data_IF_436597692442
#
_entry.id   IF_436597692442
#
_cell.length_a   1.000
_cell.length_b   1.000
_cell.length_c   1.000
_cell.angle_alpha   90.00
_cell.angle_beta   90.00
_cell.angle_gamma   90.00
#
_symmetry.space_group_name_H-M   'P 1'
#
loop_
_entity.id
_entity.type
_entity.pdbx_description
1 polymer ?
#
# COMPACT_ATOMS: atom_id res chain seq x y z
N UNK A 1 -1.13 -19.46 10.69
CA UNK A 1 -0.35 -19.71 9.77
C UNK A 1 -0.67 -18.98 8.62
N UNK A 2 0.68 -18.27 8.14
CA UNK A 2 0.52 -17.31 6.65
C UNK A 2 1.96 -17.83 5.65
N UNK A 3 0.91 -18.08 4.63
CA UNK A 3 2.03 -18.75 3.59
C UNK A 3 1.79 -17.31 2.51
N UNK A 4 3.31 -17.47 1.87
CA UNK A 4 3.76 -16.43 1.16
C UNK A 4 4.52 -16.72 -0.10
N UNK A 5 4.30 -16.22 -1.52
CA UNK A 5 4.97 -15.92 -2.39
C UNK A 5 6.61 -15.88 -2.71
N UNK A 6 7.31 -16.15 -3.34
CA UNK A 6 8.73 -15.41 -2.80
C UNK A 6 9.60 -15.52 -3.93
N UNK A 7 10.16 -14.57 -4.50
CA UNK A 7 11.04 -14.32 -5.94
C UNK A 7 10.72 -14.53 -7.52
N UNK A 8 11.11 -14.91 -8.31
CA UNK A 8 10.73 -14.90 -9.66
C UNK A 8 9.90 -16.37 -10.22
N UNK A 9 8.73 -16.23 -9.67
CA UNK A 9 7.54 -17.36 -9.82
C UNK A 9 6.26 -17.19 -10.75
N UNK A 10 5.92 -17.87 -11.41
CA UNK A 10 5.30 -17.87 -12.74
C UNK A 10 3.85 -18.53 -12.74
N UNK A 11 3.55 -18.60 -11.41
CA UNK A 11 2.24 -19.82 -10.73
C UNK A 11 1.30 -19.34 -10.19
N UNK A 12 1.42 -18.02 -9.55
CA UNK A 12 0.46 -17.49 -8.67
C UNK A 12 -0.56 -16.68 -9.16
N UNK A 13 -1.22 -16.60 -10.86
CA UNK A 13 -1.87 -15.31 -11.02
C UNK A 13 -3.12 -15.82 -11.17
N UNK A 14 -4.36 -14.80 -10.70
CA UNK A 14 -5.62 -14.89 -10.97
C UNK A 14 -6.15 -14.07 -11.52
N UNK A 15 -7.10 -14.80 -12.70
CA UNK A 15 -8.00 -13.55 -13.24
C UNK A 15 -9.38 -13.41 -12.25
N UNK A 16 -9.70 -11.85 -12.42
CA UNK A 16 -10.80 -11.41 -11.40
C UNK A 16 -11.07 -10.30 -11.76
N UNK A 17 -12.35 -9.79 -11.84
CA UNK A 17 -13.12 -8.64 -12.53
C UNK A 17 -12.33 -8.16 -13.82
N UNK A 18 -11.99 -8.84 -14.92
CA UNK A 18 -11.22 -9.17 -15.79
C UNK A 18 -9.89 -8.41 -16.00
N UNK A 19 -9.14 -8.23 -14.81
CA UNK A 19 -7.76 -8.30 -14.77
C UNK A 19 -6.94 -9.04 -14.21
N UNK A 20 -6.00 -9.13 -14.33
CA UNK A 20 -5.10 -9.87 -13.64
C UNK A 20 -4.22 -9.48 -12.39
N UNK A 21 -4.52 -10.39 -11.70
CA UNK A 21 -3.47 -10.42 -10.11
C UNK A 21 -2.46 -11.46 -10.04
N UNK A 22 -1.65 -10.93 -8.79
CA UNK A 22 -0.51 -12.24 -8.60
C UNK A 22 -1.22 -12.66 -6.68
N UNK A 23 -1.09 -13.44 -6.41
CA UNK A 23 -1.21 -13.69 -5.44
C UNK A 23 0.00 -13.97 -4.72
N UNK A 24 -0.06 -13.13 -3.39
CA UNK A 24 1.01 -12.24 -2.46
C UNK A 24 1.35 -13.28 -1.32
N UNK A 25 0.05 -13.66 -0.96
CA UNK A 25 -0.30 -14.79 0.64
C UNK A 25 -1.48 -14.95 0.38
N UNK A 26 -1.50 -16.39 1.56
CA UNK A 26 -3.18 -16.67 1.69
C UNK A 26 -2.80 -16.91 3.13
N UNK A 27 -3.69 -16.38 3.98
CA UNK A 27 -3.74 -15.98 5.45
C UNK A 27 -4.41 -17.40 6.06
N UNK A 28 -4.48 -16.95 7.42
CA UNK A 28 -4.68 -18.66 8.51
C UNK A 28 -5.86 -18.87 8.21
N UNK A 29 -6.81 -18.32 8.09
CA UNK A 29 -8.50 -18.13 7.83
C UNK A 29 -8.74 -18.70 6.19
N UNK A 30 -7.66 -18.99 5.23
CA UNK A 30 -7.88 -19.35 4.06
C UNK A 30 -8.19 -17.86 3.07
N UNK A 31 -8.33 -16.68 3.53
CA UNK A 31 -8.28 -15.53 2.49
C UNK A 31 -7.17 -15.59 1.84
N UNK A 32 -7.29 -15.08 0.70
CA UNK A 32 -6.00 -14.89 -0.60
C UNK A 32 -6.03 -12.78 -0.45
N UNK A 33 -4.34 -13.02 -0.77
CA UNK A 33 -3.78 -11.60 -0.83
C UNK A 33 -3.38 -11.53 -2.33
N UNK A 34 -4.24 -10.61 -2.85
CA UNK A 34 -4.19 -10.29 -4.38
C UNK A 34 -3.21 -8.86 -4.18
N UNK A 35 -2.86 -8.63 -5.25
CA UNK A 35 -1.87 -7.29 -5.94
C UNK A 35 -2.14 -7.48 -7.41
N UNK A 36 -2.46 -5.96 -8.23
CA UNK A 36 -2.81 -6.03 -9.48
C UNK A 36 -1.43 -6.30 -10.01
N UNK A 37 -1.37 -7.15 -11.27
CA UNK A 37 -0.81 -7.46 -12.04
C UNK A 37 -1.21 -6.71 -13.37
N UNK A 38 -2.04 -6.77 -13.99
CA UNK A 38 -2.45 -6.04 -15.39
C UNK A 38 -3.36 -5.07 -15.24
N UNK A 39 -4.18 -4.21 -15.21
CA UNK A 39 -5.08 -3.49 -14.96
C UNK A 39 -5.98 -3.92 -16.33
N UNK A 40 -5.71 -4.20 -17.14
CA UNK A 40 -6.26 -4.66 -18.50
C UNK A 40 -7.14 -3.18 -19.68
N UNK A 41 -6.77 -2.30 -19.22
CA UNK A 41 -7.50 -1.35 -20.06
C UNK A 41 -7.18 -1.66 -21.83
N UNK A 42 -6.95 -2.37 -21.95
CA UNK A 42 -7.34 -2.86 -23.53
C UNK A 42 -7.87 -3.74 -23.79
N UNK A 43 -8.72 -3.99 -22.65
CA UNK A 43 -9.77 -5.30 -22.67
C UNK A 43 -9.31 -6.89 -23.46
N UNK A 44 -8.36 -7.01 -23.22
CA UNK A 44 -7.83 -7.98 -23.58
C UNK A 44 -8.90 -9.16 -23.02
N UNK A 45 -8.70 -10.40 -23.89
CA UNK A 45 -9.28 -12.07 -23.10
C UNK A 45 -8.44 -12.55 -22.37
N UNK A 46 -7.34 -12.53 -22.31
CA UNK A 46 -6.44 -13.40 -20.94
C UNK A 46 -5.31 -12.26 -20.73
N UNK A 47 -6.19 -11.37 -19.52
CA UNK A 47 -5.09 -10.57 -19.30
C UNK A 47 -3.74 -10.55 -18.31
N UNK A 48 -4.13 -12.00 -18.07
CA UNK A 48 -2.59 -12.58 -17.41
C UNK A 48 -1.83 -13.21 -18.41
N UNK A 49 -2.13 -13.35 -19.14
CA UNK A 49 -1.27 -13.79 -20.78
C UNK A 49 0.26 -13.50 -20.80
N UNK A 50 1.16 -13.73 -20.88
CA UNK A 50 3.14 -13.17 -20.86
C UNK A 50 2.52 -11.97 -22.01
N UNK A 51 2.21 -12.09 -22.81
CA UNK A 51 1.76 -11.40 -24.34
C UNK A 51 1.47 -9.85 -24.22
N UNK A 52 0.23 -9.68 -23.12
CA UNK A 52 0.21 -9.08 -22.53
C UNK A 52 0.53 -7.64 -21.31
N UNK A 53 1.94 -8.52 -20.97
CA UNK A 53 3.07 -7.84 -20.19
C UNK A 53 3.59 -6.79 -20.81
N UNK A 54 3.37 -5.41 -20.17
CA UNK A 54 4.34 -4.36 -20.46
C UNK A 54 4.66 -3.39 -18.61
N UNK A 55 5.38 -2.67 -19.11
CA UNK A 55 6.29 -2.39 -17.34
C UNK A 55 5.06 -1.36 -16.86
N UNK A 56 4.05 -0.75 -17.18
CA UNK A 56 3.02 -0.23 -16.43
C UNK A 56 1.52 -1.02 -16.10
N UNK A 57 1.28 -1.92 -16.70
CA UNK A 57 0.66 -2.77 -17.13
C UNK A 57 -0.63 -2.75 -15.00
N UNK A 58 0.92 -2.78 -14.09
CA UNK A 58 0.54 -3.29 -12.86
C UNK A 58 -0.61 -1.98 -11.96
N UNK A 59 -0.32 -0.99 -12.54
CA UNK A 59 -1.13 0.17 -12.02
C UNK A 59 -2.41 0.57 -12.42
N UNK A 60 -3.10 1.17 -11.46
CA UNK A 60 -4.10 1.34 -11.39
C UNK A 60 -4.89 2.91 -12.36
N UNK A 61 -5.78 2.83 -13.06
CA UNK A 61 -5.68 3.85 -14.22
C UNK A 61 -7.26 4.47 -13.56
N UNK A 62 -7.21 5.17 -12.21
CA UNK A 62 -8.82 5.72 -11.91
C UNK A 62 -9.09 7.08 -12.09
N UNK A 63 -8.22 7.54 -13.94
CA UNK A 63 -8.87 8.72 -14.28
C UNK A 63 -8.65 8.26 -15.44
N UNK A 64 -9.31 8.24 -16.63
CA UNK A 64 -9.17 8.21 -18.00
C UNK A 64 -7.51 7.04 -18.05
N UNK A 65 -6.55 7.37 -18.58
CA UNK A 65 -5.02 7.43 -18.96
C UNK A 65 -4.20 6.83 -17.10
N UNK A 66 -4.26 7.82 -16.73
CA UNK A 66 -3.87 8.19 -15.24
C UNK A 66 -3.79 7.24 -14.37
N UNK A 67 -2.34 6.65 -14.43
CA UNK A 67 -2.18 5.29 -13.08
C UNK A 67 -1.54 6.10 -11.73
N UNK A 68 -0.82 7.49 -11.96
CA UNK A 68 0.15 7.59 -11.05
C UNK A 68 -0.65 9.04 -9.67
N UNK A 69 -0.31 8.93 -8.92
CA UNK A 69 -0.48 9.90 -7.60
C UNK A 69 0.53 10.20 -7.12
N UNK A 70 0.20 11.64 -6.30
CA UNK A 70 0.80 11.82 -5.02
C UNK A 70 0.35 10.95 -3.99
N UNK A 71 1.05 10.80 -2.75
CA UNK A 71 0.58 9.96 -1.41
C UNK A 71 -0.20 10.87 -0.45
N UNK A 72 -0.02 12.02 -0.59
CA UNK A 72 -0.50 13.15 0.09
C UNK A 72 -0.22 14.70 -0.79
N UNK A 73 -0.99 15.46 -0.08
CA UNK A 73 -0.69 16.89 -0.67
C UNK A 73 0.04 18.40 0.05
N UNK A 74 0.14 17.01 1.57
CA UNK A 74 0.76 18.34 2.28
C UNK A 74 2.33 17.24 2.83
N UNK A 75 3.56 17.97 3.33
CA UNK A 75 4.81 17.12 3.47
C UNK A 75 5.15 17.57 4.67
N UNK A 76 4.73 18.98 5.59
CA UNK A 76 5.17 19.25 6.87
C UNK A 76 5.25 18.65 8.17
N UNK A 77 4.67 18.02 8.35
CA UNK A 77 3.71 17.31 9.19
C UNK A 77 3.95 15.79 9.42
N UNK A 78 4.23 15.46 10.29
CA UNK A 78 4.34 13.89 10.43
C UNK A 78 2.53 13.39 9.88
N UNK A 79 1.67 13.98 10.51
CA UNK A 79 0.11 13.71 10.20
C UNK A 79 0.15 13.22 8.34
N UNK A 80 0.59 13.85 7.89
CA UNK A 80 0.58 13.51 6.03
C UNK A 80 1.11 12.18 6.28
N UNK A 81 1.84 11.39 6.81
CA UNK A 81 2.07 9.92 6.84
C UNK A 81 0.45 8.92 6.60
N UNK A 82 0.58 7.94 6.36
CA UNK A 82 -0.29 6.35 6.26
C UNK A 82 -1.61 6.98 5.50
N UNK A 83 -1.54 5.87 4.77
CA UNK A 83 -2.86 5.50 3.99
C UNK A 83 -3.93 5.81 4.20
N UNK A 84 -4.32 6.24 5.82
CA UNK A 84 -5.21 7.54 6.28
C UNK A 84 -4.85 8.21 7.63
N UNK A 85 -4.50 9.32 7.07
CA UNK A 85 -4.04 10.15 8.08
C UNK A 85 -5.03 11.04 8.95
N UNK A 86 -4.22 11.32 10.50
CA UNK A 86 -4.80 12.09 11.42
C UNK A 86 -4.84 13.88 11.12
N UNK A 87 -5.05 14.41 12.30
CA UNK A 87 -5.79 16.12 12.41
C UNK A 87 -3.94 16.28 12.36
N UNK A 88 -3.64 17.23 10.93
CA UNK A 88 -2.20 18.00 11.09
C UNK A 88 -2.39 19.38 11.87
N UNK A 89 -1.02 19.37 12.97
CA UNK A 89 -0.82 20.67 13.79
C UNK A 89 -1.54 20.37 15.38
N UNK A 90 -2.21 19.02 15.13
CA UNK A 90 -2.77 18.71 16.80
C UNK A 90 -1.05 18.84 17.83
N UNK A 91 -1.60 19.07 19.15
CA UNK A 91 -0.43 19.12 20.15
C UNK A 91 -0.43 17.73 21.03
N UNK A 92 -1.12 16.36 20.42
CA UNK A 92 -0.65 15.12 20.40
C UNK A 92 -0.81 13.93 19.68
N UNK A 93 0.35 13.42 19.91
CA UNK A 93 0.51 11.83 18.95
C UNK A 93 -1.04 11.39 18.55
N UNK A 94 -1.36 11.16 19.34
CA UNK A 94 -2.88 10.24 19.04
C UNK A 94 -3.63 10.87 17.77
N UNK A 95 -3.40 12.25 17.97
CA UNK A 95 -4.67 12.93 16.89
C UNK A 95 -4.13 13.10 15.78
N UNK A 96 -2.71 13.17 15.74
CA UNK A 96 -1.66 13.18 14.95
C UNK A 96 -1.49 11.85 13.55
N UNK A 97 -1.80 10.55 15.07
CA UNK A 97 -1.22 9.62 13.89
C UNK A 97 -2.76 8.79 13.79
N UNK A 98 -4.09 9.46 14.04
CA UNK A 98 -5.18 8.49 14.24
C UNK A 98 -5.74 8.51 12.49
N UNK A 99 -6.16 7.50 11.93
CA UNK A 99 -6.94 7.50 10.48
C UNK A 99 -8.28 7.64 10.85
N UNK A 100 -8.75 8.75 10.01
CA UNK A 100 -9.27 9.69 9.92
C UNK A 100 -9.73 10.51 9.14
N UNK A 101 -8.68 10.42 8.09
CA UNK A 101 -8.45 11.30 7.03
C UNK A 101 -8.31 10.08 5.73
N UNK A 102 -9.13 10.14 4.51
CA UNK A 102 -8.20 9.58 3.24
C UNK A 102 -7.36 10.44 3.07
N UNK A 103 -5.64 9.50 2.81
CA UNK A 103 -4.97 10.20 1.61
C UNK A 103 -5.45 10.48 0.27
N UNK A 104 -5.25 11.12 -0.22
CA UNK A 104 -5.05 11.38 -1.71
C UNK A 104 -5.02 10.06 -2.68
N UNK A 105 -3.94 9.16 -1.94
CA UNK A 105 -3.88 7.87 -2.66
C UNK A 105 -5.09 6.93 -2.55
N UNK A 106 -5.12 7.12 -1.62
CA UNK A 106 -6.68 6.19 -1.00
C UNK A 106 -8.16 6.54 -1.82
N UNK A 107 -8.20 8.10 -2.30
CA UNK A 107 -9.38 8.73 -2.71
C UNK A 107 -9.42 7.96 -3.99
N UNK A 108 -7.98 7.92 -4.41
CA UNK A 108 -7.85 7.71 -5.94
C UNK A 108 -8.33 6.10 -6.19
N UNK A 109 -7.66 5.51 -5.39
CA UNK A 109 -7.96 3.76 -5.12
C UNK A 109 -9.42 3.76 -4.92
N UNK A 110 -10.39 4.70 -4.62
CA UNK A 110 -11.64 4.62 -4.19
C UNK A 110 -12.38 4.23 -5.39
N UNK A 111 -11.77 5.71 -6.32
CA UNK A 111 -12.54 5.91 -7.30
C UNK A 111 -11.89 4.69 -8.19
N UNK A 112 -11.20 4.44 -8.20
CA UNK A 112 -10.29 2.79 -9.15
C UNK A 112 -11.67 1.45 -8.81
N UNK A 113 -11.94 1.51 -7.74
CA UNK A 113 -12.26 0.18 -7.21
C UNK A 113 -14.22 0.71 -7.45
N UNK A 114 -14.74 1.60 -7.18
CA UNK A 114 -16.04 2.05 -7.96
C UNK A 114 -15.88 1.94 -9.59
N UNK A 115 -15.05 1.69 -10.02
CA UNK A 115 -15.05 1.98 -11.49
C UNK A 115 -14.30 0.34 -12.23
N UNK A 116 -14.17 -0.29 -11.13
CA UNK A 116 -13.54 -2.07 -11.23
C UNK A 116 -14.29 -3.39 -11.00
N UNK A 117 -15.12 -2.63 -10.48
CA UNK A 117 -15.83 -3.80 -9.10
C UNK A 117 -17.63 -3.83 -9.35
N UNK A 118 -18.01 -4.85 -9.91
CA UNK A 118 -19.57 -4.67 -9.64
C UNK A 118 -19.93 -5.31 -8.42
N UNK A 119 -21.23 -4.25 -7.73
CA UNK A 119 -21.79 -5.01 -6.63
C UNK A 119 -21.49 -6.60 -6.26
N UNK A 120 -21.25 -7.74 -7.38
CA UNK A 120 -21.93 -9.26 -7.31
C UNK A 120 -20.02 -9.30 -6.74
N UNK A 121 -19.17 -8.59 -7.46
CA UNK A 121 -17.44 -8.88 -7.35
C UNK A 121 -17.15 -7.79 -6.11
N UNK A 122 -17.67 -7.39 -5.41
CA UNK A 122 -17.22 -6.18 -4.20
C UNK A 122 -17.58 -7.04 -2.88
N UNK A 123 -18.72 -8.24 -3.37
CA UNK A 123 -19.22 -9.16 -2.19
C UNK A 123 -18.22 -10.60 -1.98
N UNK A 124 -17.75 -10.39 -3.09
CA UNK A 124 -16.52 -11.86 -2.64
C UNK A 124 -15.14 -10.99 -2.17
N UNK A 125 -14.95 -9.88 -2.38
CA UNK A 125 -13.75 -9.27 -1.17
C UNK A 125 -14.15 -9.53 0.09
N UNK A 126 -13.29 -10.33 0.79
CA UNK A 126 -13.22 -10.16 2.51
C UNK A 126 -13.00 -8.64 2.88
N UNK A 127 -13.64 -8.95 3.97
CA UNK A 127 -13.30 -7.45 4.89
C UNK A 127 -12.32 -8.14 5.93
N UNK A 128 -11.18 -7.70 5.55
CA UNK A 128 -9.83 -7.72 6.71
C UNK A 128 -9.08 -6.65 7.04
N UNK A 129 -8.02 -6.98 7.57
CA UNK A 129 -7.19 -5.77 8.39
C UNK A 129 -5.72 -5.22 7.31
N UNK A 130 -5.88 -4.00 7.04
CA UNK A 130 -5.11 -3.70 6.20
C UNK A 130 -4.22 -2.99 7.46
N UNK A 131 -2.64 -2.86 6.80
CA UNK A 131 -1.72 -2.38 8.12
C UNK A 131 -1.31 -1.23 7.57
N UNK A 132 -1.48 -0.29 7.94
CA UNK A 132 -1.39 1.14 8.11
C UNK A 132 -0.28 1.51 9.14
N UNK A 133 1.05 1.09 9.49
CA UNK A 133 1.89 1.06 10.71
C UNK A 133 2.44 2.11 11.05
N UNK A 134 1.78 2.97 11.86
CA UNK A 134 2.31 4.49 12.24
C UNK A 134 3.18 4.10 13.46
N UNK A 135 3.49 3.06 14.12
CA UNK A 135 4.18 2.70 15.03
C UNK A 135 5.58 3.83 15.17
N UNK A 136 6.08 4.14 16.16
CA UNK A 136 7.39 5.00 15.60
C UNK A 136 8.43 4.24 16.45
N UNK A 137 9.69 4.72 15.77
CA UNK A 137 10.95 4.25 16.77
C UNK A 137 11.24 5.18 17.88
N UNK A 138 10.69 6.30 18.03
CA UNK A 138 11.07 7.46 18.76
C UNK A 138 9.35 8.43 18.75
N UNK A 139 9.32 8.66 20.01
CA UNK A 139 7.75 9.50 20.27
C UNK A 139 7.87 10.94 19.44
N UNK A 140 8.22 10.83 18.44
CA UNK A 140 8.25 12.16 17.22
C UNK A 140 6.75 12.10 16.88
N UNK A 141 6.26 13.90 16.72
CA UNK A 141 5.22 13.84 16.17
C UNK A 141 5.40 15.39 15.82
N UNK A 142 4.06 15.67 15.21
CA UNK A 142 4.52 17.52 14.63
C UNK A 142 5.14 17.14 13.49
N UNK A 143 5.82 18.29 14.05
CA UNK A 143 7.43 18.86 12.64
C UNK A 143 9.00 18.21 13.41
N UNK A 144 8.86 17.07 14.18
CA UNK A 144 9.83 16.92 14.74
C UNK A 144 9.96 15.12 13.88
N UNK A 145 11.57 15.09 13.72
CA UNK A 145 12.06 13.94 13.43
C UNK A 145 11.97 12.64 13.60
N UNK A 146 11.02 12.05 12.99
CA UNK A 146 10.43 10.53 13.11
C UNK A 146 10.74 9.53 12.39
N UNK A 147 11.40 8.02 12.56
CA UNK A 147 11.36 7.28 11.75
C UNK A 147 10.18 5.87 12.78
N UNK A 148 9.15 5.51 11.35
CA UNK A 148 8.52 4.97 11.53
C UNK A 148 8.98 3.11 12.32
N UNK A 149 8.03 2.49 12.24
CA UNK A 149 8.63 0.60 12.12
C UNK A 149 9.11 0.04 10.81
N UNK A 150 8.79 0.62 9.71
CA UNK A 150 9.16 -0.03 8.46
C UNK A 150 10.40 0.11 7.67
N UNK A 151 11.00 1.47 8.81
CA UNK A 151 12.30 1.73 8.97
C UNK A 151 13.57 0.85 9.15
N UNK A 152 12.96 0.20 10.36
CA UNK A 152 13.67 -1.16 10.78
C UNK A 152 13.42 -2.30 10.11
N UNK A 153 11.90 -2.44 9.79
CA UNK A 153 11.73 -3.47 8.92
C UNK A 153 12.57 -3.73 8.04
N UNK A 154 12.81 -2.72 6.94
CA UNK A 154 13.24 -3.37 5.79
C UNK A 154 14.84 -4.55 5.76
N UNK A 155 15.11 -4.73 7.25
CA UNK A 155 16.32 -6.22 7.34
C UNK A 155 15.26 -7.14 7.71
N UNK A 156 14.54 -6.72 8.56
CA UNK A 156 13.77 -8.02 9.61
C UNK A 156 12.17 -7.75 9.29
N UNK A 157 11.50 -8.15 8.14
CA UNK A 157 9.99 -8.06 7.67
C UNK A 157 8.85 -8.96 8.81
N UNK A 158 7.84 -8.01 9.15
CA UNK A 158 7.27 -8.88 9.88
C UNK A 158 5.23 -8.87 9.18
N UNK A 159 4.91 -9.69 8.85
CA UNK A 159 3.68 -9.65 8.83
C UNK A 159 2.14 -9.52 9.80
N UNK A 160 2.82 -9.72 10.98
CA UNK A 160 2.23 -8.74 12.17
C UNK A 160 2.17 -7.93 11.88
N UNK A 161 0.84 -7.33 12.31
CA UNK A 161 0.10 -5.89 12.57
C UNK A 161 0.35 -5.79 13.71
N UNK A 162 1.23 -4.64 13.79
CA UNK A 162 1.60 -4.32 15.34
C UNK A 162 0.42 -3.21 15.57
N UNK A 163 0.13 -3.64 16.97
CA UNK A 163 -0.87 -2.79 17.94
C UNK A 163 0.34 -1.38 18.01
N UNK A 164 0.06 0.25 17.90
CA UNK A 164 0.16 1.40 18.13
C UNK A 164 0.82 1.21 19.85
N UNK A 165 1.68 1.63 19.87
CA UNK A 165 2.17 1.55 21.48
C UNK A 165 1.33 2.70 22.38
N UNK A 166 1.24 3.44 21.45
CA UNK A 166 0.41 4.69 22.34
C UNK A 166 -1.11 4.96 22.34
N UNK A 167 -1.83 4.37 20.83
CA UNK A 167 -3.24 4.49 20.67
C UNK A 167 -3.56 2.74 20.28
N UNK A 168 -3.02 2.20 20.24
CA UNK A 168 -3.70 1.23 20.50
C UNK A 168 -4.33 0.39 19.22
N UNK A 169 -4.44 1.03 18.10
CA UNK A 169 -5.29 0.90 17.16
C UNK A 169 -4.96 1.48 15.71
N UNK A 170 -3.42 2.46 15.95
CA UNK A 170 -3.83 3.39 14.88
C UNK A 170 -2.89 2.88 13.90
N UNK A 171 -2.50 1.49 13.86
CA UNK A 171 -1.54 0.94 13.05
C UNK A 171 -2.46 -0.26 11.77
N UNK A 172 -3.48 -0.21 12.74
CA UNK A 172 -4.50 -1.06 11.31
C UNK A 172 -5.95 -0.61 11.33
N UNK A 173 -6.90 -1.17 10.33
CA UNK A 173 -8.34 -0.98 10.05
C UNK A 173 -8.91 -1.81 9.15
N UNK A 174 -10.37 -2.38 9.14
CA UNK A 174 -11.07 -3.44 8.11
C UNK A 174 -11.97 -1.67 7.18
N UNK A 175 -12.74 -2.66 6.24
CA UNK A 175 -13.27 -1.87 5.83
C UNK A 175 -14.35 -1.57 6.47
N UNK A 176 -15.12 -2.12 7.82
CA UNK A 176 -16.16 -1.99 8.31
C UNK A 176 -15.71 -1.29 9.57
N UNK A 177 -14.22 -1.39 9.82
CA UNK A 177 -14.03 -0.75 11.02
C UNK A 177 -14.37 1.03 11.60
N UNK A 178 -15.03 1.44 13.00
CA UNK A 178 -15.51 2.43 13.40
C UNK A 178 -15.16 2.74 14.29
N UNK A 179 -14.04 2.03 14.87
CA UNK A 179 -13.93 1.94 16.44
C UNK A 179 -12.76 3.28 15.91
N UNK A 180 -13.10 4.58 17.31
CA UNK A 180 -12.61 5.82 18.20
C UNK A 180 -11.26 6.27 17.39
N UNK A 181 -11.48 7.12 16.58
CA UNK A 181 -10.38 8.05 15.45
C UNK A 181 -9.62 6.77 14.59
N UNK A 182 -10.37 5.83 14.81
CA UNK A 182 -9.48 4.61 13.25
C UNK A 182 -9.71 4.56 11.77
N UNK A 183 -11.08 5.24 11.85
CA UNK A 183 -11.47 5.51 10.54
C UNK A 183 -11.73 3.97 9.84
N UNK A 184 -12.91 4.12 9.24
CA UNK A 184 -13.39 2.61 8.80
C UNK A 184 -12.45 2.99 6.63
N UNK A 185 -12.32 1.96 5.71
CA UNK A 185 -12.94 1.93 4.49
C UNK A 185 -13.53 2.70 3.98
N UNK A 186 -14.98 2.61 4.81
CA UNK A 186 -16.60 2.98 4.51
C UNK A 186 -16.98 1.84 3.38
N UNK A 187 -16.40 0.51 3.60
CA UNK A 187 -16.87 -0.68 2.68
C UNK A 187 -16.24 -0.73 1.76
N UNK A 188 -14.97 -0.02 1.54
CA UNK A 188 -13.87 -0.53 0.40
C UNK A 188 -13.10 -1.36 0.98
N UNK A 189 -12.99 -2.66 0.29
CA UNK A 189 -11.89 -3.54 0.52
C UNK A 189 -10.36 -3.72 -0.25
N UNK A 190 -9.98 -2.70 -0.34
CA UNK A 190 -9.07 -2.05 -1.28
C UNK A 190 -7.44 -1.30 -0.29
N UNK A 191 -6.52 -1.18 -0.41
CA UNK A 191 -5.86 -1.02 -0.19
C UNK A 191 -4.23 -1.08 -1.05
N UNK A 192 -3.20 -1.05 -0.41
CA UNK A 192 -2.03 -1.04 -1.03
C UNK A 192 -1.00 -2.47 -0.37
N UNK A 193 -0.04 -2.63 -0.68
CA UNK A 193 0.83 -3.87 -0.13
C UNK A 193 1.64 -2.75 1.22
N UNK A 194 2.16 -3.61 2.49
CA UNK A 194 2.78 -3.09 3.07
C UNK A 194 4.14 -3.40 3.04
N UNK A 195 5.41 -2.30 2.99
CA UNK A 195 7.00 -2.70 2.81
C UNK A 195 7.34 -3.81 2.96
N UNK A 196 6.54 -4.74 4.38
CA UNK A 196 6.99 -6.11 4.60
C UNK A 196 6.58 -6.78 3.61
N UNK A 197 5.27 -6.85 2.87
CA UNK A 197 4.71 -8.06 1.92
C UNK A 197 5.72 -7.65 0.50
N UNK A 198 5.91 -6.55 0.36
CA UNK A 198 7.26 -6.44 -0.28
C UNK A 198 8.61 -6.80 -0.44
N UNK A 199 9.21 -7.28 0.89
CA UNK A 199 10.32 -7.26 1.59
C UNK A 199 10.15 -9.27 1.54
N UNK A 200 9.05 -9.36 1.74
CA UNK A 200 8.24 -10.86 1.99
C UNK A 200 8.75 -11.13 0.41
N UNK A 201 8.12 -10.76 -0.37
CA UNK A 201 8.33 -11.29 -1.80
C UNK A 201 9.21 -10.76 -2.54
N UNK A 202 10.43 -10.72 -1.94
CA UNK A 202 11.96 -10.61 -2.58
C UNK A 202 12.43 -9.21 -2.79
N UNK A 203 11.53 -7.81 -2.69
CA UNK A 203 12.99 -6.44 -2.47
C UNK A 203 13.27 -6.75 -1.63
N UNK A 204 14.40 -5.81 -1.96
CA UNK A 204 15.63 -5.64 -0.83
C UNK A 204 15.73 -3.97 -0.97
N UNK A 205 16.33 -3.58 -0.03
CA UNK A 205 16.24 -1.76 0.52
C UNK A 205 17.57 -1.88 -0.10
N UNK A 206 17.22 -0.44 -1.20
CA UNK A 206 18.78 0.28 -1.43
C UNK A 206 19.41 -1.18 -2.64
N UNK A 207 19.04 -2.35 -2.83
CA UNK A 207 19.61 -3.35 -3.64
C UNK A 207 18.82 -3.27 -4.85
N UNK A 208 19.26 -3.33 -6.11
CA UNK A 208 18.54 -3.91 -7.10
C UNK A 208 18.00 -5.57 -7.10
N UNK A 209 16.65 -5.46 -7.39
CA UNK A 209 15.95 -7.00 -7.34
C UNK A 209 15.17 -7.12 -8.51
N UNK A 210 15.55 -6.96 -9.67
CA UNK A 210 14.75 -6.83 -10.56
C UNK A 210 13.60 -8.41 -10.91
N UNK A 211 14.57 -9.60 -10.13
CA UNK A 211 13.94 -10.90 -10.47
C UNK A 211 12.98 -11.58 -9.73
N UNK A 212 12.49 -10.32 -8.82
CA UNK A 212 11.00 -11.20 -8.45
C UNK A 212 9.48 -10.36 -8.80
N UNK A 213 8.55 -11.90 -8.51
CA UNK A 213 7.21 -11.35 -9.51
C UNK A 213 6.22 -10.45 -9.23
N UNK A 214 6.86 -9.58 -7.93
CA UNK A 214 6.01 -8.24 -7.73
C UNK A 214 6.97 -7.22 -8.76
N UNK A 215 7.85 -7.00 -9.58
CA UNK A 215 9.05 -6.33 -10.38
C UNK A 215 7.95 -6.38 -11.74
N UNK A 216 7.64 -7.73 -12.12
CA UNK A 216 7.07 -7.68 -13.36
C UNK A 216 6.06 -6.82 -13.33
N UNK A 217 5.56 -6.02 -14.79
CA UNK A 217 4.75 -5.45 -14.76
C UNK A 217 4.57 -4.01 -14.08
N UNK A 218 5.85 -3.83 -13.20
CA UNK A 218 5.71 -3.04 -12.43
C UNK A 218 6.92 -1.82 -12.85
N UNK A 219 8.07 -1.94 -13.75
CA UNK A 219 9.25 -1.46 -13.72
C UNK A 219 9.22 0.02 -14.31
N UNK A 220 7.85 0.19 -14.87
CA UNK A 220 8.10 1.37 -15.83
C UNK A 220 7.96 2.79 -14.78
N UNK A 221 7.51 2.37 -13.45
CA UNK A 221 7.23 3.72 -12.78
C UNK A 221 7.49 3.37 -11.17
N UNK A 222 8.21 4.22 -10.25
CA UNK A 222 7.85 4.03 -9.12
C UNK A 222 6.47 3.98 -8.36
N UNK A 223 6.41 3.11 -7.63
CA UNK A 223 5.18 3.06 -7.14
C UNK A 223 4.96 3.05 -5.22
N UNK A 224 3.94 3.28 -4.74
CA UNK A 224 3.69 3.32 -3.47
C UNK A 224 3.40 1.77 -2.51
N UNK A 225 3.98 2.51 -1.45
CA UNK A 225 3.03 0.77 -0.20
C UNK A 225 2.35 1.86 0.34
N UNK A 226 1.28 0.93 1.40
CA UNK A 226 0.86 1.75 2.54
C UNK A 226 1.83 1.69 3.89
N UNK A 227 2.49 1.97 3.66
CA UNK A 227 4.29 1.81 4.96
C UNK A 227 4.38 3.21 4.95
N UNK A 228 4.47 4.12 6.01
CA UNK A 228 4.83 5.11 6.49
C UNK A 228 6.43 4.84 6.73
N UNK A 229 6.98 6.10 6.58
CA UNK A 229 8.47 4.90 6.76
C UNK A 229 9.56 6.21 7.58
N UNK A 230 9.46 7.10 7.17
CA UNK A 230 9.56 8.54 8.01
C UNK A 230 9.54 9.76 7.82
N UNK A 231 10.10 10.87 8.91
CA UNK A 231 9.56 12.13 8.67
C UNK A 231 10.93 12.83 8.61
N UNK A 232 11.71 13.61 8.42
CA UNK A 232 12.59 14.55 7.92
C UNK A 232 12.48 15.78 8.74
N UNK A 233 13.47 15.89 9.97
CA UNK A 233 13.96 17.52 10.14
C UNK A 233 13.85 18.37 9.47
N UNK A 234 13.85 18.38 7.83
CA UNK A 234 13.08 19.87 7.31
C UNK A 234 12.00 19.43 6.67
N UNK A 235 11.29 18.76 7.10
CA UNK A 235 9.52 18.62 6.87
C UNK A 235 9.30 18.25 5.69
N UNK A 236 10.01 16.76 5.83
CA UNK A 236 9.64 16.17 4.46
C UNK A 236 9.05 14.77 4.84
N UNK A 237 7.64 14.49 4.43
CA UNK A 237 7.02 12.85 5.27
C UNK A 237 7.25 12.01 4.12
N UNK A 238 7.78 11.29 4.54
CA UNK A 238 8.38 9.93 3.27
C UNK A 238 7.53 8.52 3.68
N UNK A 239 7.21 8.25 2.53
CA UNK A 239 6.38 6.80 2.61
C UNK A 239 6.55 5.60 1.46
N UNK A 240 7.47 4.54 2.09
CA UNK A 240 7.74 3.69 1.82
C UNK A 240 7.25 3.63 -0.28
N UNK A 241 8.08 3.24 -1.03
CA UNK A 241 7.98 3.05 -2.14
C UNK A 241 8.85 1.98 -2.64
N UNK A 242 8.21 1.53 -3.97
CA UNK A 242 9.28 0.59 -4.88
C UNK A 242 9.61 1.20 -5.84
N UNK A 243 11.16 1.18 -6.70
CA UNK A 243 11.72 1.73 -7.33
C UNK A 243 11.41 1.10 -8.69
N UNK A 244 11.52 1.53 -9.42
CA UNK A 244 11.15 0.75 -11.13
C UNK A 244 12.73 -0.51 -11.25
N UNK A 245 13.63 -0.54 -10.33
CA UNK A 245 14.30 -1.33 -10.43
C UNK A 245 14.12 -2.71 -9.22
N UNK A 246 13.15 -2.25 -8.63
CA UNK A 246 12.26 -3.46 -7.76
C UNK A 246 13.13 -3.22 -6.05
N UNK A 247 14.03 -2.08 -6.24
CA UNK A 247 14.35 -2.01 -4.59
C UNK A 247 13.22 -1.18 -3.77
N UNK A 248 13.23 -1.73 -2.68
CA UNK A 248 12.82 -0.90 -1.77
C UNK A 248 13.18 0.77 -1.28
N UNK A 249 12.70 1.79 -0.95
CA UNK A 249 12.86 3.19 -0.83
C UNK A 249 11.89 3.95 -0.39
N UNK A 250 12.23 5.03 -0.27
CA UNK A 250 11.29 6.21 0.01
C UNK A 250 11.11 7.25 -0.42
N UNK A 251 10.20 7.92 -0.52
CA UNK A 251 9.69 9.10 -1.50
C UNK A 251 8.64 10.08 -0.33
N UNK A 252 8.82 11.25 -0.86
CA UNK A 252 7.99 12.27 -0.53
C UNK A 252 6.38 11.68 -0.78
N UNK A 253 5.69 12.55 0.46
CA UNK A 253 4.27 12.39 -0.07
C UNK A 253 3.64 12.73 -1.29
N UNK A 254 4.40 14.29 -1.58
CA UNK A 254 4.29 15.09 -3.16
C UNK A 254 4.54 14.62 -4.05
N UNK A 255 5.16 13.65 -4.12
CA UNK A 255 5.98 12.98 -5.02
C UNK A 255 4.71 11.91 -6.05
N UNK A 256 4.97 11.71 -6.99
CA UNK A 256 3.74 11.13 -8.20
C UNK A 256 4.49 10.23 -8.36
N UNK A 257 3.92 9.04 -7.95
CA UNK A 257 4.61 7.63 -8.19
C UNK A 257 3.30 7.28 -8.13
N UNK A 258 3.16 5.33 -8.72
CA UNK A 258 2.51 4.39 -9.48
C UNK A 258 1.61 4.14 -8.64
N UNK A 259 -0.24 3.88 -8.56
CA UNK A 259 -1.04 3.39 -7.58
C UNK A 259 -1.04 1.78 -8.19
N UNK A 260 -0.86 1.16 -7.33
CA UNK A 260 -0.94 -0.32 -7.39
C UNK A 260 -1.66 -1.25 -6.07
N UNK A 261 -2.70 -1.45 -6.57
CA UNK A 261 -4.20 -2.04 -5.62
C UNK A 261 -3.56 -3.26 -5.27
N UNK A 262 -3.46 -3.72 -4.29
CA UNK A 262 -4.07 -4.75 -3.24
C UNK A 262 -5.43 -5.29 -2.32
#
# INVERSE_FOLDING_TARGET
TSYYYRGAITNNYVEFAGKCWRIVRVTGDGSIKLVLHNDNINKVASPCAASNNNTTAAFARYSGTTYTSVFNNFKNNNASLGFMYGTPGSSTYAAEHENKTDSIILTNLKTWYDLTFSEIQKNKLADTIWCNDKSTLDPGFGTRATNYAAYDRETSPSIICPADKTGGKLSKFTASDTINGNGALKGYKIGLLTYDEVSFAGGKYSGENSSYYLNENASGEWWWTMSPRLFYVNGLANEGCIHSDGSLFDSSVVVVNGVRPA
#
